data_IF_272302193720
#
_entry.id   IF_272302193720
#
_cell.length_a   1.000
_cell.length_b   1.000
_cell.length_c   1.000
_cell.angle_alpha   90.00
_cell.angle_beta   90.00
_cell.angle_gamma   90.00
#
_symmetry.space_group_name_H-M   'P 1'
#
loop_
_entity.id
_entity.type
_entity.pdbx_description
1 polymer ?
#
# COMPACT_ATOMS: atom_id res chain seq x y z
N UNK A 1 -6.54 4.87 33.05
CA UNK A 1 -5.99 6.30 32.95
C UNK A 1 -4.63 6.44 31.78
N UNK A 2 -3.59 6.07 32.93
CA UNK A 2 -2.44 6.16 32.06
C UNK A 2 -1.95 5.34 30.68
N UNK A 3 -2.82 3.96 30.55
CA UNK A 3 -2.41 3.28 29.18
C UNK A 3 -3.29 3.91 28.28
N UNK A 4 -4.47 4.47 28.32
CA UNK A 4 -5.08 5.29 27.30
C UNK A 4 -4.16 6.43 27.08
N UNK A 5 -3.64 7.01 27.88
CA UNK A 5 -2.81 8.39 27.31
C UNK A 5 -1.47 7.58 26.14
N UNK A 6 -0.59 6.41 26.70
CA UNK A 6 -0.04 5.74 26.29
C UNK A 6 -0.03 5.32 25.16
N UNK A 7 -1.09 4.51 24.50
CA UNK A 7 -1.93 4.29 22.87
C UNK A 7 -2.24 5.63 22.77
N UNK A 8 -2.65 6.55 22.84
CA UNK A 8 -2.78 7.97 22.33
C UNK A 8 -1.87 8.89 21.56
N UNK A 9 -0.64 8.88 22.45
CA UNK A 9 0.47 9.48 22.31
C UNK A 9 1.82 8.68 21.31
N UNK A 10 1.06 7.07 21.43
CA UNK A 10 2.04 5.87 20.14
C UNK A 10 1.32 6.62 18.78
N UNK A 11 -0.04 6.76 18.64
CA UNK A 11 -0.87 6.81 17.40
C UNK A 11 -0.41 8.24 16.97
N UNK A 12 -0.37 9.81 17.88
CA UNK A 12 0.39 11.16 17.74
C UNK A 12 1.34 10.66 16.90
N UNK A 13 2.51 10.16 17.57
CA UNK A 13 3.88 9.84 16.93
C UNK A 13 3.66 9.27 15.31
N UNK A 14 2.91 8.50 15.45
CA UNK A 14 3.16 7.87 14.42
C UNK A 14 2.03 8.77 13.05
N UNK A 15 0.89 9.76 13.30
CA UNK A 15 0.72 10.85 12.61
C UNK A 15 1.53 11.77 12.07
N UNK A 16 2.08 12.30 13.41
CA UNK A 16 2.84 13.29 12.90
C UNK A 16 4.29 12.58 11.92
N UNK A 17 4.58 11.04 12.12
CA UNK A 17 5.78 11.02 11.27
C UNK A 17 5.18 10.87 9.98
N UNK A 18 3.91 9.92 9.72
CA UNK A 18 3.42 9.97 8.22
C UNK A 18 3.15 11.33 7.55
N UNK A 19 2.86 12.30 8.22
CA UNK A 19 2.86 14.00 8.35
C UNK A 19 3.89 14.46 7.65
N UNK A 20 5.40 14.17 8.20
CA UNK A 20 6.46 14.69 7.76
C UNK A 20 7.19 13.58 6.87
N UNK A 21 6.52 12.61 6.43
CA UNK A 21 6.37 12.21 4.95
C UNK A 21 6.24 12.17 3.82
N UNK A 22 5.48 13.41 3.99
CA UNK A 22 4.59 14.44 3.07
C UNK A 22 5.66 15.55 2.85
N UNK A 23 5.79 16.50 3.61
CA UNK A 23 6.48 17.41 4.16
C UNK A 23 8.04 17.76 3.49
N UNK A 24 8.71 16.95 4.22
CA UNK A 24 10.02 16.27 4.10
C UNK A 24 10.66 15.58 2.89
N UNK A 25 9.95 16.15 1.36
CA UNK A 25 10.30 15.62 0.27
C UNK A 25 12.02 16.18 0.11
N UNK A 26 12.43 14.36 -0.28
CA UNK A 26 14.02 14.09 -0.10
C UNK A 26 14.98 14.03 0.44
N UNK A 27 14.51 14.90 2.25
CA UNK A 27 15.52 14.97 3.43
C UNK A 27 14.95 13.69 4.17
N UNK A 28 16.15 13.28 4.72
CA UNK A 28 16.09 12.09 5.78
C UNK A 28 15.19 12.54 7.50
N UNK A 29 14.35 12.19 7.35
CA UNK A 29 13.66 12.18 8.94
C UNK A 29 14.27 11.88 10.04
N UNK A 30 14.81 12.97 11.07
CA UNK A 30 15.61 12.56 12.35
C UNK A 30 14.64 12.48 13.41
N UNK A 31 15.23 11.45 14.49
CA UNK A 31 13.99 11.22 15.23
C UNK A 31 14.27 12.88 15.92
N UNK A 32 15.07 13.47 16.52
CA UNK A 32 14.87 14.92 16.93
C UNK A 32 14.07 15.87 16.55
N UNK A 33 14.24 16.06 14.98
CA UNK A 33 13.16 16.48 14.08
C UNK A 33 11.64 16.38 14.23
N UNK A 34 11.36 14.78 15.10
CA UNK A 34 10.43 14.51 14.68
C UNK A 34 9.78 14.93 16.15
N UNK A 35 10.50 14.71 17.23
CA UNK A 35 9.98 14.97 18.60
C UNK A 35 10.09 15.96 18.89
N UNK A 36 10.61 17.24 18.20
CA UNK A 36 10.21 18.28 18.46
C UNK A 36 8.42 18.66 17.46
N UNK A 37 8.40 17.99 16.38
CA UNK A 37 7.39 18.43 15.55
C UNK A 37 6.02 17.43 16.46
N UNK A 38 5.82 16.39 17.30
CA UNK A 38 5.31 15.93 18.27
C UNK A 38 5.22 16.63 19.79
N UNK A 39 5.79 17.71 19.97
CA UNK A 39 6.18 18.40 21.29
C UNK A 39 6.87 17.54 22.15
N UNK A 40 7.44 16.29 21.97
CA UNK A 40 8.07 15.73 23.49
C UNK A 40 9.87 15.82 23.13
N UNK A 41 10.51 15.51 24.04
CA UNK A 41 11.49 15.22 24.46
C UNK A 41 11.99 13.25 23.14
N UNK A 42 13.37 13.38 22.71
CA UNK A 42 13.91 12.27 22.11
C UNK A 42 13.63 10.96 23.12
N UNK A 43 14.43 11.42 24.55
CA UNK A 43 13.79 10.20 25.45
C UNK A 43 12.54 9.82 25.84
N UNK A 44 11.71 10.36 25.80
CA UNK A 44 10.10 10.31 25.67
C UNK A 44 9.93 9.91 24.21
N UNK A 45 10.21 10.20 22.89
CA UNK A 45 10.22 9.18 22.21
C UNK A 45 10.39 8.24 22.31
N UNK A 46 11.52 7.47 22.59
CA UNK A 46 12.32 5.73 22.76
C UNK A 46 11.41 5.62 23.55
N UNK A 47 10.69 5.69 24.42
CA UNK A 47 9.58 5.27 25.47
C UNK A 47 8.92 4.40 24.85
N UNK A 48 8.01 5.09 23.17
CA UNK A 48 6.85 4.64 22.81
C UNK A 48 7.67 3.73 21.45
N UNK A 49 8.62 3.87 20.89
CA UNK A 49 9.28 3.14 19.90
C UNK A 49 10.90 3.15 20.45
N UNK A 50 11.16 2.02 20.45
CA UNK A 50 13.15 1.42 21.04
C UNK A 50 13.85 2.11 19.73
N UNK A 51 13.38 2.54 17.99
CA UNK A 51 14.25 2.78 17.58
C UNK A 51 13.26 3.61 16.19
N UNK A 52 13.88 4.46 15.34
CA UNK A 52 13.13 5.03 14.11
C UNK A 52 12.31 3.86 13.25
N UNK A 53 13.59 2.58 13.29
CA UNK A 53 13.15 1.19 12.22
C UNK A 53 11.24 0.94 12.80
N UNK A 54 11.39 1.09 14.36
CA UNK A 54 10.00 0.42 15.12
C UNK A 54 9.09 1.33 14.69
N UNK A 55 9.42 2.18 14.52
CA UNK A 55 8.13 3.71 14.11
C UNK A 55 7.75 3.44 12.66
N UNK A 56 8.83 2.75 11.66
CA UNK A 56 8.57 2.37 10.38
C UNK A 56 7.89 1.22 10.33
N UNK A 57 8.38 0.23 11.18
CA UNK A 57 7.68 -1.06 11.17
C UNK A 57 6.04 -0.71 11.61
N UNK A 58 5.80 -0.35 12.49
CA UNK A 58 4.07 -0.03 13.07
C UNK A 58 3.70 1.16 11.39
N UNK A 59 3.83 1.82 11.20
CA UNK A 59 3.70 2.38 9.85
C UNK A 59 3.10 1.55 9.23
N UNK A 60 3.81 0.48 8.63
CA UNK A 60 4.06 -0.77 7.74
C UNK A 60 2.49 -1.79 8.27
N UNK A 61 2.57 -1.50 9.12
CA UNK A 61 1.90 -2.52 9.78
C UNK A 61 0.56 -2.10 10.03
N UNK A 62 0.13 -0.96 10.21
CA UNK A 62 -1.12 -0.44 9.71
C UNK A 62 -1.01 -0.03 8.33
N UNK A 63 -0.89 -0.04 7.40
CA UNK A 63 -1.07 -0.40 5.41
C UNK A 63 -1.40 -1.79 6.05
N UNK A 64 -0.60 -2.81 5.56
CA UNK A 64 -0.82 -4.18 5.93
C UNK A 64 -2.68 -4.10 6.44
N UNK A 65 -2.99 -3.95 7.74
CA UNK A 65 -4.08 -4.56 8.61
C UNK A 65 -5.21 -3.60 7.84
N UNK A 66 -4.96 -1.96 7.48
CA UNK A 66 -5.45 -1.70 6.43
C UNK A 66 -5.76 -1.62 5.53
N UNK A 67 -5.32 -2.20 4.64
CA UNK A 67 -5.22 -3.17 3.19
C UNK A 67 -6.33 -4.20 3.63
N UNK A 68 -5.63 -5.01 4.17
CA UNK A 68 -6.32 -6.60 4.05
C UNK A 68 -7.51 -6.86 4.95
N UNK A 69 -7.38 -6.28 5.71
CA UNK A 69 -8.87 -5.78 6.28
C UNK A 69 -10.04 -6.39 5.82
N UNK A 70 -9.78 -5.14 4.54
CA UNK A 70 -11.20 -4.33 3.48
C UNK A 70 -11.13 -5.56 2.43
N UNK A 71 -9.45 -5.75 2.07
CA UNK A 71 -9.51 -6.80 1.05
C UNK A 71 -10.31 -8.17 1.48
N UNK A 72 -9.95 -8.42 2.59
CA UNK A 72 -10.87 -9.46 3.06
C UNK A 72 -12.69 -9.74 2.87
N UNK A 73 -12.99 -8.25 2.98
CA UNK A 73 -14.29 -7.95 3.12
C UNK A 73 -14.69 -7.89 1.69
N UNK A 74 -14.19 -7.86 0.64
CA UNK A 74 -14.55 -7.87 -0.66
C UNK A 74 -14.58 -8.91 -0.90
N UNK A 75 -13.98 -10.11 -0.68
CA UNK A 75 -13.76 -11.17 -1.35
C UNK A 75 -14.74 -12.30 -0.68
N UNK A 76 -15.45 -11.90 0.47
CA UNK A 76 -16.80 -12.44 1.10
C UNK A 76 -17.99 -11.41 0.44
N UNK A 77 -18.35 -10.55 0.19
CA UNK A 77 -19.25 -9.25 -0.29
C UNK A 77 -19.39 -9.54 -1.34
N UNK A 78 -18.24 -9.74 -2.58
CA UNK A 78 -18.39 -10.26 -3.97
C UNK A 78 -18.15 -11.09 -4.53
N UNK A 79 -19.14 -11.63 -5.03
CA UNK A 79 -18.83 -13.04 -6.27
C UNK A 79 -18.24 -12.78 -7.80
N UNK A 80 -18.43 -11.82 -7.87
CA UNK A 80 -17.72 -11.60 -9.45
C UNK A 80 -16.06 -11.30 -9.13
N UNK A 81 -15.61 -12.14 -10.12
CA UNK A 81 -14.05 -11.95 -10.26
C UNK A 81 -13.42 -10.49 -10.26
N UNK A 82 -13.77 -10.02 -11.61
CA UNK A 82 -13.73 -8.25 -12.26
C UNK A 82 -14.24 -7.59 -10.96
N UNK A 83 -15.02 -7.60 -10.42
CA UNK A 83 -15.57 -7.05 -9.57
C UNK A 83 -14.75 -6.87 -7.97
N UNK A 84 -14.02 -8.25 -7.46
CA UNK A 84 -13.22 -8.13 -6.59
C UNK A 84 -11.96 -7.76 -6.80
N UNK A 85 -11.12 -8.03 -8.17
CA UNK A 85 -10.22 -7.14 -8.95
C UNK A 85 -10.22 -5.67 -8.77
N UNK A 86 -11.11 -4.86 -9.19
CA UNK A 86 -11.51 -3.45 -9.76
C UNK A 86 -11.45 -2.97 -7.80
N UNK A 87 -12.43 -3.29 -7.31
CA UNK A 87 -12.43 -2.65 -5.52
C UNK A 87 -11.02 -3.13 -5.06
N UNK A 88 -10.22 -4.16 -5.63
CA UNK A 88 -8.86 -4.54 -4.68
C UNK A 88 -8.35 -3.45 -5.26
N UNK A 89 -8.14 -3.41 -6.06
CA UNK A 89 -7.36 -2.42 -7.07
C UNK A 89 -7.77 -0.81 -6.64
N UNK A 90 -8.73 -0.72 -6.53
CA UNK A 90 -9.23 0.77 -5.95
C UNK A 90 -9.18 1.14 -4.33
N UNK A 91 -9.37 0.01 -3.54
CA UNK A 91 -9.27 -0.27 -2.46
C UNK A 91 -7.39 0.67 -2.16
N UNK A 92 -6.49 -0.46 -2.58
CA UNK A 92 -5.15 0.13 -2.47
C UNK A 92 -4.86 1.38 -3.61
N UNK A 93 -5.17 1.66 -4.45
CA UNK A 93 -4.92 3.11 -4.82
C UNK A 93 -5.74 4.23 -3.92
N UNK A 94 -6.86 4.57 -3.88
CA UNK A 94 -7.52 5.06 -2.90
C UNK A 94 -6.99 5.16 -1.42
N UNK A 95 -6.13 4.18 -1.24
CA UNK A 95 -5.53 4.25 0.57
C UNK A 95 -4.33 5.19 0.41
N UNK A 96 -3.46 4.57 -0.92
CA UNK A 96 -2.27 5.23 -0.97
C UNK A 96 -3.09 7.09 -1.03
N UNK A 97 -3.79 7.56 -2.18
CA UNK A 97 -4.57 9.19 -2.56
C UNK A 97 -4.87 9.70 -1.08
N UNK A 98 -5.79 8.72 -0.03
CA UNK A 98 -5.41 9.79 1.24
C UNK A 98 -4.77 9.55 2.43
N UNK A 99 -3.71 8.81 1.69
CA UNK A 99 -2.45 9.14 3.07
C UNK A 99 -0.92 9.14 1.98
N UNK A 100 -0.72 10.26 1.77
CA UNK A 100 -0.04 10.81 1.11
C UNK A 100 1.39 10.15 1.14
N UNK A 101 2.20 10.19 2.94
CA UNK A 101 3.06 10.18 3.38
C UNK A 101 3.17 8.29 3.70
N UNK A 102 2.33 7.48 3.94
CA UNK A 102 2.42 6.23 3.04
C UNK A 102 2.46 5.89 2.32
N UNK A 103 1.86 6.77 1.33
CA UNK A 103 1.96 6.55 -0.39
C UNK A 103 3.86 6.36 -0.13
N UNK A 104 4.43 7.39 -0.20
CA UNK A 104 5.84 7.32 0.02
C UNK A 104 6.30 6.01 0.77
N UNK A 105 6.05 5.67 1.87
CA UNK A 105 6.41 4.41 2.84
C UNK A 105 6.25 3.37 1.36
N UNK A 106 5.09 3.02 0.81
CA UNK A 106 4.34 2.26 -0.02
C UNK A 106 5.26 1.77 -1.61
N UNK A 107 6.08 3.37 -1.65
CA UNK A 107 6.99 3.26 -2.79
C UNK A 107 8.21 3.05 -2.96
N UNK A 108 8.49 3.20 -1.55
CA UNK A 108 9.87 2.82 -0.93
C UNK A 108 11.07 3.77 -1.09
N UNK A 109 10.76 4.41 -1.53
CA UNK A 109 12.11 6.32 -1.37
C UNK A 109 12.23 6.65 -0.04
N UNK A 110 11.23 6.66 0.51
CA UNK A 110 11.55 6.95 2.24
C UNK A 110 12.61 5.50 2.80
N UNK A 111 12.71 4.19 2.16
CA UNK A 111 12.96 3.29 2.80
C UNK A 111 14.65 3.19 2.28
N UNK A 112 14.93 4.16 1.59
CA UNK A 112 16.62 4.42 0.97
C UNK A 112 17.12 4.77 2.23
N UNK A 113 18.48 3.59 2.60
CA UNK A 113 19.39 3.91 3.75
C UNK A 113 18.89 3.35 5.21
N UNK A 114 17.50 2.97 5.09
CA UNK A 114 16.53 2.56 6.08
C UNK A 114 17.28 0.82 6.12
N UNK A 115 16.73 -0.06 7.31
CA UNK A 115 17.44 -1.28 7.03
C UNK A 115 16.50 -2.11 5.76
N UNK A 116 17.36 -3.36 5.82
CA UNK A 116 17.17 -4.48 4.58
C UNK A 116 15.68 -5.11 5.36
N UNK A 117 15.27 -5.35 6.37
CA UNK A 117 14.30 -5.60 7.19
C UNK A 117 12.78 -4.67 6.74
N UNK A 118 13.23 -3.28 6.70
CA UNK A 118 11.96 -2.63 6.56
C UNK A 118 11.12 -2.68 5.06
N UNK A 119 12.35 -2.86 4.05
CA UNK A 119 12.32 -3.22 2.87
C UNK A 119 11.38 -3.90 2.40
N UNK A 120 11.70 -5.42 3.22
CA UNK A 120 11.45 -6.72 2.82
C UNK A 120 10.28 -6.43 3.44
N UNK A 121 9.87 -6.18 4.27
CA UNK A 121 8.43 -6.13 5.18
C UNK A 121 7.59 -5.05 4.09
N UNK A 122 7.57 -4.01 3.26
CA UNK A 122 7.23 -4.18 2.76
C UNK A 122 6.50 -4.39 1.12
N UNK A 123 8.47 -5.30 0.89
CA UNK A 123 7.92 -6.62 -0.42
C UNK A 123 7.10 -6.83 0.19
N UNK A 124 6.38 -7.70 1.76
CA UNK A 124 5.88 -8.76 1.48
C UNK A 124 4.43 -8.19 1.61
N UNK A 125 4.50 -6.84 1.72
CA UNK A 125 2.51 -6.55 1.48
C UNK A 125 2.55 -6.98 0.11
N UNK A 126 3.38 -6.23 -0.76
CA UNK A 126 3.19 -6.41 -2.25
C UNK A 126 2.90 -7.95 -2.71
N UNK A 127 3.88 -8.81 -2.16
CA UNK A 127 3.89 -10.24 -2.37
C UNK A 127 2.47 -10.55 -2.19
N UNK A 128 2.05 -10.27 -0.90
CA UNK A 128 0.45 -10.81 -0.45
C UNK A 128 -0.58 -10.44 -1.19
N UNK A 129 -0.73 -9.28 -1.86
CA UNK A 129 -1.00 -8.70 -2.71
C UNK A 129 -1.16 -9.35 -4.19
N UNK A 130 -0.17 -9.88 -4.60
CA UNK A 130 0.33 -10.18 -5.97
C UNK A 130 -0.80 -11.93 -5.70
N UNK A 131 -0.84 -12.55 -4.63
CA UNK A 131 -0.86 -13.65 -4.25
C UNK A 131 -2.71 -13.43 -4.49
N UNK A 132 -3.44 -12.08 -3.24
CA UNK A 132 -4.89 -12.43 -3.70
C UNK A 132 -5.46 -12.33 -4.55
N UNK A 133 -4.60 -11.31 -6.04
CA UNK A 133 -5.22 -11.41 -6.98
C UNK A 133 -5.03 -12.47 -7.74
N UNK A 134 -4.08 -13.34 -7.80
CA UNK A 134 -3.94 -14.96 -8.43
C UNK A 134 -4.67 -15.46 -8.02
N UNK A 135 -5.23 -15.57 -6.34
CA UNK A 135 -6.37 -16.24 -6.41
C UNK A 135 -7.50 -16.27 -6.92
N UNK A 136 -7.95 -14.84 -7.18
CA UNK A 136 -9.45 -13.96 -7.39
C UNK A 136 -9.50 -14.59 -8.79
N UNK A 137 -8.94 -14.52 -9.49
CA UNK A 137 -8.29 -15.40 -10.99
C UNK A 137 -8.51 -16.53 -11.27
N UNK A 138 -8.15 -17.46 -9.87
CA UNK A 138 -7.94 -18.84 -10.33
C UNK A 138 -9.49 -19.26 -10.18
N UNK A 139 -9.70 -18.62 -9.16
CA UNK A 139 -11.84 -18.79 -8.80
C UNK A 139 -12.22 -19.10 -9.84
N UNK A 140 -12.20 -17.89 -10.83
CA UNK A 140 -12.85 -17.82 -11.92
C UNK A 140 -13.08 -18.95 -13.16
N UNK A 141 -11.85 -19.40 -13.13
CA UNK A 141 -11.04 -20.10 -14.23
C UNK A 141 -11.07 -21.88 -13.57
N UNK A 142 -12.23 -22.34 -13.85
CA UNK A 142 -12.90 -24.02 -13.47
C UNK A 142 -11.71 -24.88 -14.29
N UNK A 143 -11.10 -24.45 -15.77
CA UNK A 143 -9.94 -25.48 -15.83
C UNK A 143 -8.96 -24.87 -16.88
N UNK A 144 -7.69 -24.98 -16.51
CA UNK A 144 -6.96 -24.84 -17.18
C UNK A 144 -6.12 -23.74 -17.26
N UNK A 145 -6.14 -22.58 -16.39
CA UNK A 145 -5.58 -21.38 -16.95
C UNK A 145 -4.40 -20.99 -15.80
N UNK A 146 -3.18 -21.66 -15.18
CA UNK A 146 -2.83 -21.58 -13.70
C UNK A 146 -1.96 -20.57 -14.15
N UNK A 147 -0.91 -20.19 -15.71
CA UNK A 147 -0.09 -19.44 -15.93
C UNK A 147 -0.64 -17.96 -16.05
N UNK A 148 -1.42 -17.89 -16.74
CA UNK A 148 -1.79 -16.63 -17.19
C UNK A 148 -2.67 -16.00 -15.49
N UNK A 149 -3.34 -16.39 -15.01
CA UNK A 149 -3.53 -16.31 -13.78
C UNK A 149 -2.40 -15.63 -13.15
N UNK A 150 -0.69 -16.02 -13.10
CA UNK A 150 0.31 -15.70 -12.29
C UNK A 150 0.71 -14.20 -13.14
N UNK A 151 0.87 -14.72 -14.35
CA UNK A 151 0.86 -13.17 -15.22
C UNK A 151 0.28 -11.92 -15.16
N UNK A 152 -0.98 -12.60 -14.91
CA UNK A 152 -2.64 -11.74 -14.86
C UNK A 152 -2.01 -10.69 -14.19
N UNK A 153 -2.09 -11.44 -12.52
CA UNK A 153 -1.87 -10.93 -11.28
C UNK A 153 -0.39 -10.20 -11.06
N UNK A 154 0.63 -10.58 -11.70
CA UNK A 154 1.92 -9.72 -11.50
C UNK A 154 1.50 -8.12 -12.54
N UNK A 155 0.67 -7.99 -13.52
CA UNK A 155 0.07 -7.07 -14.51
C UNK A 155 -0.29 -5.96 -13.48
N UNK A 156 -1.86 -6.52 -12.58
CA UNK A 156 -2.47 -5.87 -12.17
C UNK A 156 -1.53 -5.24 -11.21
N UNK A 157 -0.73 -5.63 -10.05
CA UNK A 157 -0.09 -5.81 -9.40
C UNK A 157 0.64 -4.53 -9.91
N UNK A 158 1.68 -4.40 -11.07
CA UNK A 158 2.71 -3.41 -11.92
C UNK A 158 1.27 -2.03 -12.18
N UNK A 159 0.54 -2.49 -12.28
CA UNK A 159 -0.31 -1.26 -12.21
C UNK A 159 -0.43 -0.25 -10.81
N UNK A 160 -1.26 -1.08 -10.14
CA UNK A 160 -1.42 -0.80 -8.82
C UNK A 160 0.01 0.30 -8.47
N UNK A 161 1.14 -0.47 -8.60
CA UNK A 161 2.51 0.22 -8.24
C UNK A 161 3.01 1.48 -9.12
N UNK A 162 2.77 1.18 -10.26
CA UNK A 162 2.79 2.23 -10.87
C UNK A 162 1.93 2.99 -11.16
N UNK A 163 0.90 3.59 -10.68
CA UNK A 163 0.03 4.47 -10.29
C UNK A 163 0.32 5.06 -8.53
N UNK A 164 1.04 4.25 -8.17
CA UNK A 164 1.88 5.13 -6.36
C UNK A 164 3.00 5.55 -7.23
N UNK A 165 3.63 5.07 -7.40
CA UNK A 165 4.94 5.58 -8.18
C UNK A 165 4.47 7.56 -8.73
N UNK A 166 3.72 7.13 -9.79
CA UNK A 166 3.44 8.42 -10.45
C UNK A 166 2.81 9.59 -9.33
N UNK A 167 1.81 8.86 -8.50
CA UNK A 167 1.49 9.91 -7.53
C UNK A 167 2.60 10.60 -6.66
N UNK A 168 3.49 9.80 -6.00
CA UNK A 168 4.76 9.96 -5.51
C UNK A 168 5.55 10.78 -6.46
N UNK A 169 5.93 10.44 -7.27
CA UNK A 169 6.88 11.07 -8.21
C UNK A 169 6.33 12.76 -8.36
N UNK A 170 4.79 12.89 -8.78
CA UNK A 170 4.18 14.11 -9.06
C UNK A 170 4.02 14.98 -7.66
N UNK A 171 4.53 14.87 -6.40
CA UNK A 171 4.51 15.34 -5.61
C UNK A 171 2.61 15.37 -4.71
N UNK A 172 2.38 14.25 -5.33
CA UNK A 172 0.66 14.23 -4.98
C UNK A 172 0.05 14.74 -5.52
N UNK A 173 0.06 15.28 -6.77
CA UNK A 173 -1.07 15.91 -7.81
C UNK A 173 -1.49 15.08 -8.51
N UNK A 174 -1.06 14.41 -8.72
CA UNK A 174 -1.71 12.93 -9.88
C UNK A 174 -2.34 11.92 -9.45
N UNK A 175 -3.11 12.37 -8.75
CA UNK A 175 -4.34 11.45 -8.15
C UNK A 175 -4.39 9.82 -8.33
N UNK A 176 -4.45 8.85 -8.06
CA UNK A 176 -4.36 7.73 -8.83
C UNK A 176 -5.16 7.17 -8.45
N UNK A 177 -6.47 7.63 -8.04
CA UNK A 177 -7.99 7.07 -8.48
C UNK A 177 -8.53 8.29 -9.61
N UNK A 178 -7.92 9.48 -9.85
CA UNK A 178 -8.99 10.16 -10.75
C UNK A 178 -8.85 9.44 -12.07
N UNK A 179 -10.18 9.50 -12.26
CA UNK A 179 -10.31 8.77 -13.95
C UNK A 179 -10.33 7.48 -13.88
N UNK A 180 -10.53 6.57 -12.78
CA UNK A 180 -10.26 4.83 -12.65
C UNK A 180 -11.35 4.15 -13.50
N UNK A 181 -11.98 4.53 -13.59
CA UNK A 181 -13.23 4.00 -14.38
C UNK A 181 -12.95 4.02 -16.06
N UNK A 182 -12.32 4.62 -16.52
CA UNK A 182 -11.39 4.61 -17.88
C UNK A 182 -10.75 3.89 -17.99
N UNK A 183 -9.60 3.99 -17.09
CA UNK A 183 -8.51 2.93 -17.25
C UNK A 183 -8.83 1.69 -16.61
N UNK A 184 -9.75 1.39 -15.60
CA UNK A 184 -10.54 0.13 -15.73
C UNK A 184 -10.71 -0.45 -16.86
N UNK A 185 -11.74 0.29 -17.56
CA UNK A 185 -12.31 -0.54 -19.20
C UNK A 185 -10.92 -0.70 -20.07
N UNK A 186 -9.83 0.02 -19.73
CA UNK A 186 -8.93 0.08 -20.51
C UNK A 186 -8.01 -1.68 -20.39
N UNK A 187 -7.71 -1.71 -19.27
CA UNK A 187 -7.37 -3.25 -18.86
C UNK A 187 -8.82 -4.19 -19.12
N UNK A 188 -9.63 -4.44 -18.84
CA UNK A 188 -10.50 -5.29 -18.92
C UNK A 188 -10.34 -5.29 -20.94
N UNK A 189 -10.52 -4.37 -21.58
CA UNK A 189 -10.40 -4.39 -22.78
C UNK A 189 -9.54 -4.97 -23.54
N UNK A 190 -8.07 -4.76 -22.56
CA UNK A 190 -6.76 -5.24 -23.15
C UNK A 190 -6.19 -6.57 -22.95
N UNK A 191 -7.16 -7.57 -22.04
CA UNK A 191 -7.11 -8.68 -22.40
C UNK A 191 -7.17 -9.38 -20.78
N UNK A 192 -7.45 -8.59 -20.07
CA UNK A 192 -7.78 -9.10 -18.45
C UNK A 192 -9.06 -10.36 -18.31
N UNK A 193 -10.26 -10.37 -19.09
CA UNK A 193 -10.70 -11.38 -19.60
C UNK A 193 -11.48 -11.93 -20.73
N UNK A 194 -10.48 -12.07 -21.39
CA UNK A 194 -10.93 -12.75 -22.95
C UNK A 194 -9.45 -13.93 -22.70
N UNK A 195 -9.84 -15.36 -23.01
CA UNK A 195 -9.21 -16.46 -23.49
C UNK A 195 -8.12 -16.19 -24.58
N UNK A 196 -6.55 -16.25 -24.62
CA UNK A 196 -6.14 -16.00 -26.13
C UNK A 196 -6.74 -16.74 -26.80
N UNK A 197 -7.04 -15.89 -27.63
CA UNK A 197 -7.69 -16.88 -29.37
C UNK A 197 -6.36 -17.70 -29.64
N UNK A 198 -6.26 -18.70 -29.78
CA UNK A 198 -5.19 -19.85 -30.13
C UNK A 198 -5.51 -19.23 -31.80
N UNK A 199 -4.28 -18.57 -32.03
CA UNK A 199 -4.06 -18.81 -33.60
C UNK A 199 -3.40 -19.72 -33.87
N UNK A 200 -4.55 -21.02 -34.90
CA UNK A 200 -4.03 -21.66 -35.99
C UNK A 200 -3.47 -21.59 -36.70
#
# INVERSE_FOLDING_TARGET
>A
MARARSGERRQDILQTLAHMLVELQGEHITTAALARSVGVSEAALYRHFPSKAKMFEALIEFIEESLFTRVNRILLEDQQTEMRVQKTMLLVLGFADKNPGLARLMHGDVLVGETARLRQRMSQIYDRLETQFRQILRESNSAGVSVAAADSARLLLAVVEGHIAQFVRSGFRISPVEGWDRRWQLLCDGGFGKTPRTTD
#
